data_IF_707765476392
#
_entry.id   IF_707765476392
#
_cell.length_a   1.000
_cell.length_b   1.000
_cell.length_c   1.000
_cell.angle_alpha   90.00
_cell.angle_beta   90.00
_cell.angle_gamma   90.00
#
_symmetry.space_group_name_H-M   'P 1'
#
loop_
_entity.id
_entity.type
_entity.pdbx_description
1 polymer ?
#
# COMPACT_ATOMS: atom_id res chain seq x y z
N UNK A 1 -9.22 32.77 9.59
CA UNK A 1 -10.90 32.81 9.36
C UNK A 1 -11.93 33.09 10.28
N UNK A 2 -12.25 34.38 10.16
CA UNK A 2 -13.12 34.36 11.30
C UNK A 2 -14.70 34.08 12.35
N UNK A 3 -14.65 34.31 12.71
CA UNK A 3 -15.95 33.03 13.51
C UNK A 3 -17.50 33.35 13.13
N UNK A 4 -18.14 34.35 12.78
CA UNK A 4 -18.94 34.93 12.06
C UNK A 4 -18.82 34.68 10.81
N UNK A 5 -18.00 34.43 9.90
CA UNK A 5 -17.81 33.86 8.65
C UNK A 5 -17.83 32.13 8.89
N UNK A 6 -17.75 32.00 10.23
CA UNK A 6 -17.91 30.06 9.55
C UNK A 6 -19.44 29.90 10.25
N UNK A 7 -19.64 31.04 11.45
CA UNK A 7 -20.99 30.47 11.58
C UNK A 7 -22.05 30.99 10.32
N UNK A 8 -21.88 31.35 9.38
CA UNK A 8 -22.79 31.96 8.34
C UNK A 8 -22.55 30.98 7.04
N UNK A 9 -21.29 30.63 6.96
CA UNK A 9 -21.40 29.37 5.71
C UNK A 9 -22.03 27.88 6.55
N UNK A 10 -21.70 27.86 7.91
CA UNK A 10 -22.45 26.70 8.69
C UNK A 10 -24.00 27.06 8.31
N UNK A 11 -24.77 28.27 9.23
CA UNK A 11 -26.04 28.17 8.29
C UNK A 11 -27.01 28.12 6.53
N UNK A 12 -25.87 28.52 5.94
CA UNK A 12 -26.73 28.36 4.44
C UNK A 12 -25.94 26.68 3.99
N UNK A 13 -25.16 26.24 4.60
CA UNK A 13 -25.04 24.53 4.38
C UNK A 13 -26.24 23.77 5.38
N UNK A 14 -26.83 23.91 6.21
CA UNK A 14 -27.73 23.56 6.85
C UNK A 14 -28.69 23.68 6.33
N UNK A 15 -29.20 25.17 6.01
CA UNK A 15 -30.37 25.28 5.34
C UNK A 15 -30.65 24.16 3.77
N UNK A 16 -29.70 24.31 3.50
CA UNK A 16 -29.66 23.73 1.70
C UNK A 16 -29.69 22.07 2.15
N UNK A 17 -28.80 22.00 3.46
CA UNK A 17 -29.08 20.22 3.53
C UNK A 17 -30.48 19.84 4.10
N UNK A 18 -31.48 20.77 4.52
CA UNK A 18 -33.08 20.93 5.05
C UNK A 18 -34.04 20.65 4.06
N UNK A 19 -33.23 21.49 2.60
CA UNK A 19 -34.20 21.77 1.61
C UNK A 19 -34.07 20.40 0.70
N UNK A 20 -32.46 19.93 0.61
CA UNK A 20 -32.48 18.50 -0.10
C UNK A 20 -33.77 17.51 0.97
N UNK A 21 -33.20 17.27 2.05
CA UNK A 21 -34.26 16.60 3.03
C UNK A 21 -35.87 16.35 2.70
N UNK A 22 -36.15 17.47 2.40
CA UNK A 22 -37.36 17.89 1.96
C UNK A 22 -37.84 17.29 0.69
N UNK A 23 -37.03 17.10 -0.50
CA UNK A 23 -37.25 16.78 -1.56
C UNK A 23 -37.57 15.10 -1.98
N UNK A 24 -36.46 14.62 -0.93
CA UNK A 24 -35.97 13.21 -0.75
C UNK A 24 -37.29 12.52 -0.11
N UNK A 25 -38.23 13.36 0.66
CA UNK A 25 -39.10 12.46 1.50
C UNK A 25 -40.30 12.85 0.97
N UNK A 26 -40.59 12.96 -0.58
CA UNK A 26 -41.65 13.20 -1.13
C UNK A 26 -41.89 12.37 -1.97
N UNK A 27 -40.83 11.39 -2.33
CA UNK A 27 -41.15 10.30 -3.80
C UNK A 27 -41.14 8.79 -2.85
N UNK A 28 -41.05 8.32 -1.73
CA UNK A 28 -41.07 7.00 -1.71
C UNK A 28 -41.66 6.84 0.07
N UNK A 29 -42.21 6.36 0.64
CA UNK A 29 -42.43 5.75 1.93
C UNK A 29 -41.20 5.04 2.83
N UNK A 30 -40.52 5.77 2.66
CA UNK A 30 -39.36 4.94 3.69
C UNK A 30 -39.07 5.40 5.30
N UNK A 31 -38.97 4.13 5.99
CA UNK A 31 -38.96 3.97 6.85
C UNK A 31 -38.17 5.38 7.85
N UNK A 32 -38.33 6.02 8.55
CA UNK A 32 -37.83 7.30 9.29
C UNK A 32 -36.40 6.89 9.83
N UNK A 33 -36.68 5.75 10.44
CA UNK A 33 -35.09 4.90 10.73
C UNK A 33 -34.05 4.87 9.65
N UNK A 34 -34.56 4.62 8.61
CA UNK A 34 -33.70 4.16 7.52
C UNK A 34 -33.44 5.45 6.43
N UNK A 35 -33.88 6.77 6.99
CA UNK A 35 -33.54 7.48 6.43
C UNK A 35 -32.76 8.32 7.40
N UNK A 36 -32.70 8.26 8.47
CA UNK A 36 -32.25 9.05 9.74
C UNK A 36 -30.56 8.25 9.49
N UNK A 37 -30.17 7.12 9.42
CA UNK A 37 -29.12 6.19 9.25
C UNK A 37 -28.37 6.38 7.87
N UNK A 38 -29.48 6.82 6.88
CA UNK A 38 -28.75 7.11 5.62
C UNK A 38 -28.07 8.81 5.42
N UNK A 39 -29.06 9.86 6.02
CA UNK A 39 -28.38 10.80 6.45
C UNK A 39 -27.46 11.13 7.08
N UNK A 40 -27.25 10.51 8.22
CA UNK A 40 -25.94 10.33 8.85
C UNK A 40 -24.91 9.66 7.99
N UNK A 41 -25.17 8.69 7.71
CA UNK A 41 -24.06 8.02 6.52
C UNK A 41 -23.70 9.34 5.47
N UNK A 42 -24.61 9.76 4.46
CA UNK A 42 -24.52 10.66 3.60
C UNK A 42 -23.57 11.60 4.15
N UNK A 43 -23.98 12.59 5.24
CA UNK A 43 -23.44 13.69 6.03
C UNK A 43 -22.03 13.40 6.48
N UNK A 44 -21.19 12.37 7.31
CA UNK A 44 -20.37 11.34 7.69
C UNK A 44 -19.43 11.81 6.47
N UNK A 45 -19.94 10.72 5.14
CA UNK A 45 -19.14 10.21 3.36
C UNK A 45 -18.87 12.21 2.62
N UNK A 46 -19.66 12.63 2.76
CA UNK A 46 -19.39 14.05 1.92
C UNK A 46 -18.73 14.97 2.73
N UNK A 47 -18.10 14.86 3.87
CA UNK A 47 -17.20 15.60 4.80
C UNK A 47 -16.17 15.40 4.97
N UNK A 48 -15.86 14.13 4.80
CA UNK A 48 -14.53 13.28 4.97
C UNK A 48 -13.47 13.76 3.75
N UNK A 49 -13.03 14.86 3.69
CA UNK A 49 -11.62 14.83 2.85
C UNK A 49 -10.49 14.07 2.79
N UNK A 50 -10.39 13.55 3.39
CA UNK A 50 -9.60 12.34 3.55
C UNK A 50 -10.08 11.16 3.32
N UNK A 51 -11.45 11.36 2.93
CA UNK A 51 -11.30 9.70 1.93
C UNK A 51 -11.56 9.98 -0.01
N UNK A 52 -11.62 10.94 0.09
CA UNK A 52 -11.48 11.32 -1.54
C UNK A 52 -10.43 10.20 -2.29
N UNK A 53 -10.52 10.14 -3.68
CA UNK A 53 -9.68 9.46 -4.35
C UNK A 53 -8.51 10.31 -4.95
N UNK A 54 -7.14 10.42 -4.82
CA UNK A 54 -6.27 11.05 -5.14
C UNK A 54 -5.69 10.19 -6.12
N UNK A 55 -4.49 10.54 -7.04
CA UNK A 55 -3.53 9.96 -8.05
C UNK A 55 -2.93 9.04 -6.98
N UNK A 56 -2.65 8.05 -7.61
CA UNK A 56 -1.76 6.94 -6.81
C UNK A 56 -2.85 5.96 -6.11
N UNK A 57 -4.17 5.90 -5.87
CA UNK A 57 -5.07 5.23 -5.23
C UNK A 57 -5.10 3.91 -6.17
N UNK A 58 -4.95 2.44 -4.88
CA UNK A 58 -4.99 1.09 -5.56
C UNK A 58 -6.33 1.00 -5.95
N UNK A 59 -6.69 0.31 -6.82
CA UNK A 59 -8.04 -1.05 -7.09
C UNK A 59 -7.91 -2.13 -7.02
N UNK A 60 -9.09 -2.74 -7.27
CA UNK A 60 -9.22 -3.94 -7.93
C UNK A 60 -10.51 -4.20 -8.04
N UNK A 61 -10.63 -5.29 -9.07
CA UNK A 61 -11.70 -5.46 -9.75
C UNK A 61 -12.56 -7.17 -9.56
N UNK A 62 -13.56 -7.27 -8.72
CA UNK A 62 -14.19 -8.39 -8.11
C UNK A 62 -13.90 -9.60 -8.88
N UNK A 63 -14.01 -9.50 -10.39
CA UNK A 63 -13.44 -10.33 -11.73
C UNK A 63 -12.20 -11.18 -11.70
N UNK A 64 -11.29 -9.88 -11.17
CA UNK A 64 -9.65 -10.23 -11.29
C UNK A 64 -9.30 -11.74 -10.77
N UNK A 65 -8.50 -12.83 -11.33
CA UNK A 65 -7.75 -13.71 -11.05
C UNK A 65 -6.82 -14.20 -11.16
N UNK A 66 -5.97 -14.67 -10.58
CA UNK A 66 -4.90 -15.55 -10.82
C UNK A 66 -4.39 -17.03 -11.30
N UNK A 67 -5.56 -17.38 -11.19
CA UNK A 67 -5.87 -18.70 -11.51
C UNK A 67 -5.72 -19.04 -13.16
N UNK A 68 -5.66 -20.05 -13.60
CA UNK A 68 -5.46 -20.61 -15.11
C UNK A 68 -7.18 -20.21 -15.62
N UNK A 69 -7.16 -19.72 -16.71
CA UNK A 69 -8.18 -19.70 -17.66
C UNK A 69 -8.27 -20.06 -18.59
N UNK A 70 -8.82 -21.29 -18.79
CA UNK A 70 -9.51 -22.16 -20.26
C UNK A 70 -10.42 -21.20 -21.31
N UNK A 71 -9.47 -21.18 -22.83
CA UNK A 71 -10.00 -20.44 -23.40
C UNK A 71 -10.60 -21.54 -24.41
N UNK A 72 -11.65 -22.01 -24.94
CA UNK A 72 -11.61 -23.20 -25.94
C UNK A 72 -10.87 -24.67 -25.84
N UNK A 73 -9.84 -24.78 -26.12
CA UNK A 73 -8.81 -25.66 -26.31
C UNK A 73 -7.38 -25.59 -25.22
N UNK A 74 -7.34 -23.75 -25.18
CA UNK A 74 -6.19 -23.43 -24.78
C UNK A 74 -6.56 -23.14 -23.39
N UNK A 75 -5.29 -23.37 -22.23
CA UNK A 75 -5.49 -22.78 -20.77
C UNK A 75 -3.91 -21.76 -21.06
N UNK A 76 -4.38 -20.37 -20.31
CA UNK A 76 -3.72 -19.61 -20.21
C UNK A 76 -2.98 -19.82 -18.49
N UNK A 77 -2.02 -19.81 -18.86
CA UNK A 77 -1.17 -20.12 -17.42
C UNK A 77 -0.37 -18.90 -17.68
N UNK A 78 0.26 -17.83 -16.70
CA UNK A 78 1.38 -17.05 -16.70
C UNK A 78 2.51 -17.86 -16.33
N UNK A 79 3.16 -17.49 -17.35
CA UNK A 79 5.09 -18.22 -17.55
C UNK A 79 5.99 -17.57 -16.46
N UNK A 80 5.58 -16.68 -15.68
CA UNK A 80 5.96 -16.53 -13.82
C UNK A 80 5.67 -15.49 -13.63
N UNK A 81 5.34 -15.01 -12.19
CA UNK A 81 5.24 -13.77 -11.78
C UNK A 81 6.77 -13.57 -11.19
N UNK A 82 7.02 -12.53 -12.71
CA UNK A 82 8.98 -12.61 -11.91
C UNK A 82 8.90 -11.25 -11.28
N UNK A 83 8.25 -11.19 -10.31
CA UNK A 83 8.21 -9.51 -9.29
C UNK A 83 7.72 -10.00 -7.96
N UNK A 84 6.52 -11.14 -8.00
CA UNK A 84 5.71 -10.72 -6.63
C UNK A 84 4.71 -9.83 -6.78
N UNK A 85 4.40 -9.13 -8.21
CA UNK A 85 3.20 -8.47 -8.67
C UNK A 85 2.15 -9.04 -7.94
N UNK A 86 1.12 -7.69 -7.44
CA UNK A 86 0.25 -7.80 -6.88
C UNK A 86 -0.79 -7.88 -8.33
N UNK A 87 -0.63 -8.74 -9.22
CA UNK A 87 -1.74 -9.02 -10.33
C UNK A 87 -3.25 -8.26 -10.45
N UNK A 88 -3.67 -8.46 -9.67
CA UNK A 88 -5.27 -8.21 -9.23
C UNK A 88 -5.40 -6.91 -8.99
N UNK A 89 -4.41 -6.38 -8.97
CA UNK A 89 -4.37 -4.66 -8.37
C UNK A 89 -3.96 -3.65 -9.50
N UNK A 90 -4.01 -2.65 -9.51
CA UNK A 90 -3.83 -1.52 -10.50
C UNK A 90 -3.81 -0.28 -9.60
N UNK A 91 -3.30 1.10 -10.41
CA UNK A 91 -3.20 2.53 -9.59
C UNK A 91 -3.83 3.25 -10.05
N UNK A 92 -4.41 4.28 -9.86
CA UNK A 92 -5.36 5.06 -10.63
C UNK A 92 -4.22 6.45 -11.08
N UNK A 93 -4.20 6.69 -11.98
CA UNK A 93 -3.48 7.78 -12.79
C UNK A 93 -4.32 8.92 -12.82
N UNK A 94 -4.23 10.05 -12.24
CA UNK A 94 -4.76 11.41 -12.21
C UNK A 94 -3.56 12.62 -11.97
N UNK A 95 -3.39 13.09 -13.05
CA UNK A 95 -2.13 13.73 -13.77
C UNK A 95 -2.75 15.03 -14.33
N UNK A 96 -3.89 14.74 -14.83
CA UNK A 96 -4.84 16.21 -15.60
C UNK A 96 -5.42 17.18 -14.62
N UNK A 97 -5.66 16.68 -13.38
CA UNK A 97 -6.58 17.51 -12.86
C UNK A 97 -5.37 18.92 -11.98
N UNK A 98 -6.04 20.07 -12.33
CA UNK A 98 -5.64 20.82 -11.60
C UNK A 98 -5.79 20.80 -9.88
N UNK A 99 -6.64 20.25 -9.23
CA UNK A 99 -7.00 20.32 -7.29
C UNK A 99 -6.26 19.51 -7.09
N UNK A 100 -5.25 19.69 -6.41
CA UNK A 100 -4.24 18.71 -5.28
C UNK A 100 -5.52 18.33 -3.91
N UNK A 101 -5.05 17.30 -3.18
CA UNK A 101 -5.84 17.06 -2.28
C UNK A 101 -4.75 15.99 -1.17
N UNK A 102 -4.46 16.30 -0.29
CA UNK A 102 -3.63 15.42 0.57
C UNK A 102 -2.44 14.86 -0.18
N UNK A 103 -1.80 15.90 -0.76
CA UNK A 103 -0.31 14.88 -1.22
C UNK A 103 -0.88 14.59 -2.83
N UNK A 104 -1.55 14.67 -3.49
CA UNK A 104 -2.05 14.24 -4.84
C UNK A 104 -3.03 14.73 -5.34
N UNK A 105 -3.05 14.73 -6.72
CA UNK A 105 -4.08 15.05 -7.39
C UNK A 105 -5.74 14.41 -7.54
N UNK A 106 -6.36 15.15 -7.02
CA UNK A 106 -7.96 15.02 -7.02
C UNK A 106 -8.41 14.34 -8.20
N UNK A 107 -9.13 13.03 -7.61
CA UNK A 107 -9.77 12.08 -8.56
C UNK A 107 -11.32 12.57 -8.83
N UNK A 108 -11.65 12.27 -9.97
CA UNK A 108 -13.74 12.84 -10.41
C UNK A 108 -14.17 11.88 -11.15
N UNK A 109 -15.53 11.57 -11.32
CA UNK A 109 -16.11 10.49 -11.98
C UNK A 109 -15.57 10.37 -13.86
N UNK A 110 -15.01 11.51 -13.90
CA UNK A 110 -13.93 11.62 -15.40
C UNK A 110 -12.58 10.31 -15.72
N UNK A 111 -12.09 10.21 -14.39
CA UNK A 111 -11.14 9.65 -14.12
C UNK A 111 -10.77 7.94 -14.50
N UNK A 112 -11.69 7.73 -15.54
CA UNK A 112 -11.91 6.13 -16.15
C UNK A 112 -11.06 5.67 -17.31
N UNK A 113 -10.15 6.48 -17.72
CA UNK A 113 -9.94 6.13 -19.26
C UNK A 113 -9.25 5.08 -19.14
N UNK A 114 -8.89 3.84 -20.14
CA UNK A 114 -8.17 2.85 -20.08
C UNK A 114 -6.46 3.51 -20.66
N UNK A 115 -5.56 3.14 -19.80
CA UNK A 115 -3.68 3.40 -20.38
C UNK A 115 -3.73 5.04 -19.98
N UNK A 116 -4.56 5.96 -19.61
CA UNK A 116 -4.41 6.81 -18.77
C UNK A 116 -4.44 7.07 -17.47
N UNK A 117 -5.89 7.29 -17.00
CA UNK A 117 -5.98 6.83 -15.32
C UNK A 117 -5.74 6.01 -15.24
N UNK A 118 -6.26 4.71 -15.99
CA UNK A 118 -6.50 2.97 -15.19
C UNK A 118 -5.75 2.07 -16.32
N UNK A 119 -4.64 1.75 -15.76
CA UNK A 119 -3.62 0.61 -16.73
C UNK A 119 -4.50 -0.44 -16.37
N UNK A 120 -4.75 -1.50 -17.67
CA UNK A 120 -5.66 -2.96 -17.58
C UNK A 120 -4.80 -3.52 -16.34
N UNK A 121 -5.41 -4.33 -15.65
CA UNK A 121 -5.01 -5.19 -14.77
C UNK A 121 -4.20 -6.37 -15.25
N UNK A 122 -3.16 -6.80 -14.83
CA UNK A 122 -1.93 -7.90 -14.87
C UNK A 122 -2.37 -9.11 -14.51
N UNK A 123 -3.76 -9.46 -15.01
CA UNK A 123 -4.58 -10.64 -14.50
C UNK A 123 -5.39 -11.45 -15.30
N UNK A 124 -6.19 -12.57 -15.78
CA UNK A 124 -7.36 -13.26 -15.53
C UNK A 124 -8.40 -13.42 -15.71
N UNK A 125 -9.72 -12.40 -16.39
CA UNK A 125 -11.58 -12.32 -15.84
C UNK A 125 -11.78 -13.59 -15.85
N UNK A 126 -12.35 -13.38 -14.74
CA UNK A 126 -13.50 -14.81 -14.59
C UNK A 126 -15.18 -14.59 -15.12
N UNK A 127 -15.08 -13.31 -15.87
CA UNK A 127 -16.26 -13.16 -16.51
C UNK A 127 -16.39 -14.45 -17.87
N UNK A 128 -17.93 -15.20 -18.40
CA UNK A 128 -17.51 -15.61 -19.19
C UNK A 128 -17.59 -14.96 -20.66
N UNK A 129 -16.96 -15.29 -21.39
CA UNK A 129 -16.48 -14.84 -22.62
C UNK A 129 -17.65 -15.65 -23.64
N UNK A 130 -17.59 -14.46 -24.69
CA UNK A 130 -18.05 -14.81 -25.75
C UNK A 130 -17.08 -15.18 -27.06
N UNK A 131 -17.77 -15.79 -28.37
CA UNK A 131 -17.05 -16.66 -28.97
C UNK A 131 -15.89 -15.65 -29.97
N UNK A 132 -16.51 -14.38 -29.67
CA UNK A 132 -15.58 -13.04 -30.80
C UNK A 132 -14.42 -12.64 -29.50
N UNK A 133 -14.63 -13.08 -28.10
CA UNK A 133 -13.77 -12.87 -27.20
C UNK A 133 -12.64 -13.95 -26.49
N UNK A 134 -13.15 -14.78 -26.58
CA UNK A 134 -12.22 -16.24 -27.29
C UNK A 134 -11.33 -16.16 -28.65
N UNK A 135 -11.68 -16.22 -29.41
CA UNK A 135 -11.08 -15.71 -30.77
C UNK A 135 -9.86 -14.28 -30.54
N UNK A 136 -10.25 -13.58 -29.87
CA UNK A 136 -9.50 -11.90 -29.57
C UNK A 136 -8.49 -12.66 -28.43
N UNK A 137 -8.34 -13.60 -27.70
CA UNK A 137 -7.08 -14.42 -26.12
C UNK A 137 -6.65 -15.05 -27.33
N UNK A 138 -7.03 -16.33 -28.08
CA UNK A 138 -6.52 -16.86 -29.30
C UNK A 138 -5.60 -16.60 -29.89
N UNK A 139 -6.40 -15.35 -30.66
CA UNK A 139 -5.22 -14.61 -31.44
C UNK A 139 -3.85 -13.66 -30.43
N UNK A 140 -4.05 -13.66 -29.73
CA UNK A 140 -2.66 -12.88 -28.55
C UNK A 140 -2.54 -13.82 -27.48
N UNK A 141 -2.41 -15.39 -27.76
CA UNK A 141 -2.00 -16.25 -26.51
C UNK A 141 -0.56 -15.55 -25.61
N UNK A 142 0.33 -15.21 -26.27
CA UNK A 142 1.99 -15.23 -26.04
C UNK A 142 1.39 -13.70 -25.13
N UNK A 143 0.65 -13.01 -25.40
CA UNK A 143 0.80 -11.38 -24.58
C UNK A 143 -0.35 -11.76 -23.26
N UNK A 144 -1.18 -12.56 -23.60
CA UNK A 144 -1.97 -13.33 -22.56
C UNK A 144 -1.40 -14.60 -21.09
N UNK A 145 -0.56 -14.69 -21.91
CA UNK A 145 0.57 -15.97 -20.52
C UNK A 145 1.26 -14.72 -19.88
N UNK A 146 1.59 -13.67 -20.30
CA UNK A 146 2.12 -12.77 -19.60
C UNK A 146 1.69 -11.71 -18.84
N UNK A 147 0.26 -11.16 -19.53
CA UNK A 147 -0.05 -10.10 -18.56
C UNK A 147 -1.23 -10.15 -18.39
N UNK A 148 -2.19 -11.55 -18.60
CA UNK A 148 -3.33 -11.89 -18.42
C UNK A 148 -4.63 -11.64 -19.11
N UNK A 149 -5.67 -12.06 -19.49
CA UNK A 149 -6.70 -12.03 -20.40
C UNK A 149 -7.49 -10.24 -19.83
N UNK A 150 -7.39 -9.98 -18.81
CA UNK A 150 -7.97 -8.16 -18.58
C UNK A 150 -7.50 -7.66 -19.36
N UNK A 151 -6.22 -7.64 -19.78
CA UNK A 151 -5.32 -6.55 -21.04
C UNK A 151 -6.70 -6.42 -22.36
N UNK A 152 -7.17 -8.30 -22.44
CA UNK A 152 -7.54 -7.86 -23.89
C UNK A 152 -9.21 -7.45 -23.75
N UNK A 153 -10.05 -7.76 -22.60
CA UNK A 153 -10.87 -7.82 -22.01
C UNK A 153 -12.05 -6.24 -22.04
N UNK A 154 -10.83 -5.85 -20.90
CA UNK A 154 -11.32 -4.95 -20.02
C UNK A 154 -12.37 -3.49 -20.72
N UNK A 155 -13.18 -3.41 -20.29
CA UNK A 155 -13.69 -1.96 -20.85
C UNK A 155 -14.56 -0.71 -20.17
N UNK A 156 -13.58 0.29 -20.16
CA UNK A 156 -14.72 1.03 -19.40
C UNK A 156 -14.81 2.75 -20.18
N UNK A 157 -16.41 2.23 -20.29
CA UNK A 157 -17.29 3.22 -21.10
C UNK A 157 -17.97 4.57 -20.59
N UNK A 158 -18.22 4.58 -19.24
CA UNK A 158 -19.05 4.76 -18.56
C UNK A 158 -18.04 5.49 -17.33
N UNK A 159 -18.44 6.53 -16.74
CA UNK A 159 -17.73 7.65 -15.77
C UNK A 159 -18.01 6.19 -14.54
N UNK A 160 -16.84 7.09 -13.55
CA UNK A 160 -17.48 6.54 -12.29
C UNK A 160 -18.66 6.59 -11.45
N UNK A 161 -19.00 5.69 -11.03
CA UNK A 161 -20.52 5.82 -10.45
C UNK A 161 -20.08 5.94 -8.66
N UNK A 162 -20.94 7.02 -8.24
CA UNK A 162 -20.98 7.46 -6.96
C UNK A 162 -21.94 6.95 -5.97
N UNK A 163 -21.70 6.04 -5.25
CA UNK A 163 -22.56 5.05 -4.64
C UNK A 163 -24.04 6.37 -4.08
N UNK A 164 -23.84 6.52 -3.26
CA UNK A 164 -24.75 7.91 -2.82
C UNK A 164 -25.38 9.08 -3.79
N UNK A 165 -26.27 8.70 -4.34
CA UNK A 165 -26.64 9.87 -5.86
C UNK A 165 -26.75 11.22 -5.19
N UNK A 166 -27.32 11.27 -4.09
CA UNK A 166 -27.89 12.71 -3.16
C UNK A 166 -27.10 13.38 -1.99
N UNK A 167 -25.61 13.23 -2.45
CA UNK A 167 -24.64 14.04 -1.49
C UNK A 167 -24.22 15.01 -2.53
N UNK A 168 -23.90 15.91 -1.61
CA UNK A 168 -22.66 16.86 -1.83
C UNK A 168 -21.17 16.47 -2.08
N UNK A 169 -21.24 15.70 -3.03
CA UNK A 169 -19.70 15.57 -3.36
C UNK A 169 -19.14 17.01 -3.92
N UNK A 170 -17.52 16.97 -3.11
CA UNK A 170 -16.73 17.74 -3.44
C UNK A 170 -16.40 17.92 -4.90
N UNK A 171 -16.91 18.97 -6.16
CA UNK A 171 -16.45 19.09 -7.40
C UNK A 171 -15.28 19.17 -7.73
N UNK A 172 -14.33 18.85 -8.15
CA UNK A 172 -12.77 19.30 -8.54
C UNK A 172 -12.94 19.87 -9.84
N UNK A 173 -11.78 20.54 -9.84
CA UNK A 173 -11.40 21.03 -11.67
C UNK A 173 -10.53 20.09 -12.43
N UNK A 174 -11.27 19.39 -13.21
CA UNK A 174 -10.79 18.36 -14.41
C UNK A 174 -10.40 19.71 -15.60
N UNK A 175 -9.62 18.38 -16.21
CA UNK A 175 -9.26 19.70 -17.79
C UNK A 175 -9.52 18.49 -18.55
N UNK A 176 -10.30 18.82 -19.26
CA UNK A 176 -11.16 17.53 -20.78
C UNK A 176 -9.83 17.64 -21.71
N UNK A 177 -10.85 16.42 -22.60
CA UNK A 177 -9.68 16.85 -23.85
C UNK A 177 -9.37 17.24 -24.78
N UNK A 178 -10.69 18.29 -24.38
CA UNK A 178 -10.46 19.51 -25.38
C UNK A 178 -9.47 20.93 -24.80
N UNK A 179 -8.75 20.17 -23.66
CA UNK A 179 -8.03 21.40 -23.03
C UNK A 179 -8.74 22.55 -22.22
N UNK A 180 -10.18 22.27 -22.24
CA UNK A 180 -10.93 23.25 -21.39
C UNK A 180 -11.17 22.54 -19.43
N UNK A 181 -11.05 23.64 -18.76
CA UNK A 181 -11.29 23.04 -16.90
C UNK A 181 -13.00 22.67 -17.00
N UNK A 182 -13.54 22.26 -16.38
CA UNK A 182 -14.59 21.90 -15.98
C UNK A 182 -14.77 21.38 -14.37
N UNK A 183 -15.64 21.66 -13.82
CA UNK A 183 -15.84 20.90 -13.00
C UNK A 183 -16.58 19.43 -12.65
N UNK A 184 -16.05 18.64 -11.78
CA UNK A 184 -16.55 17.27 -12.10
C UNK A 184 -16.53 16.55 -10.93
N UNK A 185 -17.44 15.93 -10.21
CA UNK A 185 -17.57 14.97 -9.21
C UNK A 185 -16.33 14.69 -8.04
N UNK A 186 -16.14 14.28 -7.32
CA UNK A 186 -14.69 14.00 -6.85
C UNK A 186 -15.20 12.42 -6.36
N UNK A 187 -14.83 11.25 -6.86
CA UNK A 187 -14.68 10.14 -6.34
C UNK A 187 -14.20 9.78 -5.08
N UNK A 188 -14.93 9.00 -3.89
CA UNK A 188 -14.15 8.39 -2.68
C UNK A 188 -14.15 6.72 -2.80
N UNK A 189 -13.72 6.48 -1.51
CA UNK A 189 -13.62 5.22 -1.27
C UNK A 189 -14.63 3.67 -1.70
N UNK A 190 -16.30 4.43 -1.90
CA UNK A 190 -16.69 3.78 -1.80
C UNK A 190 -17.47 3.61 -3.71
N UNK A 191 -16.59 5.14 -4.31
CA UNK A 191 -16.91 5.10 -5.69
C UNK A 191 -16.74 3.80 -6.16
N UNK A 192 -17.47 3.50 -7.42
CA UNK A 192 -17.22 1.77 -8.36
C UNK A 192 -17.23 2.47 -9.88
N UNK A 193 -16.36 1.89 -10.56
CA UNK A 193 -16.25 1.83 -11.62
C UNK A 193 -16.87 0.54 -12.49
N UNK A 194 -17.65 0.30 -13.56
CA UNK A 194 -18.09 -0.35 -14.20
C UNK A 194 -17.52 -1.00 -15.60
N UNK A 195 -16.70 -1.70 -14.88
CA UNK A 195 -16.02 -2.80 -16.63
C UNK A 195 -17.10 -3.37 -17.06
N UNK A 196 -17.28 -2.98 -18.50
CA UNK A 196 -18.89 -3.30 -19.81
C UNK A 196 -18.21 -5.08 -19.41
N UNK A 197 -16.86 -5.16 -19.68
CA UNK A 197 -17.01 -6.75 -19.83
C UNK A 197 -17.65 -7.47 -18.10
N UNK A 198 -18.73 -6.55 -17.41
CA UNK A 198 -19.28 -7.33 -16.27
C UNK A 198 -18.08 -7.93 -14.99
N UNK A 199 -17.69 -6.77 -14.76
CA UNK A 199 -16.50 -6.61 -13.51
C UNK A 199 -17.14 -5.43 -13.04
N UNK A 200 -17.23 -5.04 -11.72
CA UNK A 200 -17.03 -4.03 -10.71
C UNK A 200 -15.22 -3.91 -10.11
N UNK A 201 -15.09 -2.02 -10.55
CA UNK A 201 -13.60 -1.94 -9.51
C UNK A 201 -13.95 -1.22 -8.95
N UNK A 202 -13.28 -0.94 -7.90
CA UNK A 202 -13.67 -0.70 -6.25
C UNK A 202 -11.99 -0.48 -5.46
N UNK A 203 -11.55 0.74 -5.10
CA UNK A 203 -10.51 1.32 -4.22
C UNK A 203 -10.53 -0.01 -3.27
N UNK A 204 -9.20 -0.22 -3.25
CA UNK A 204 -8.68 -0.49 -1.89
C UNK A 204 -7.88 0.65 -1.21
N UNK A 205 -7.32 1.69 -1.69
CA UNK A 205 -6.71 2.67 -0.90
C UNK A 205 -7.15 3.77 -1.25
N UNK A 206 -7.39 5.07 -1.21
CA UNK A 206 -7.72 6.08 -1.29
C UNK A 206 -6.35 7.07 -2.28
N UNK A 207 -5.29 6.33 -2.03
CA UNK A 207 -3.81 7.24 -2.71
C UNK A 207 -3.22 8.04 -1.57
N UNK A 208 -4.10 8.74 -0.59
CA UNK A 208 -3.53 9.59 0.25
C UNK A 208 -2.85 9.41 1.38
N UNK A 209 -2.32 7.99 1.29
CA UNK A 209 -1.33 7.63 2.23
C UNK A 209 -0.32 8.66 2.85
N UNK A 210 0.07 9.44 2.28
CA UNK A 210 1.55 10.48 2.81
C UNK A 210 0.61 11.52 3.93
N UNK A 211 -0.55 12.02 3.66
CA UNK A 211 -1.37 13.19 4.81
C UNK A 211 -1.93 12.03 6.16
N UNK A 212 -2.23 10.81 5.63
CA UNK A 212 -2.51 10.28 7.22
C UNK A 212 -1.20 9.94 7.90
N UNK A 213 -0.41 9.84 7.42
CA UNK A 213 0.80 9.31 7.74
C UNK A 213 1.62 10.64 8.40
N UNK A 214 1.68 11.83 7.53
CA UNK A 214 2.01 12.92 8.47
C UNK A 214 1.26 13.16 9.81
N UNK A 215 -0.08 13.32 9.45
CA UNK A 215 -0.80 13.17 10.58
C UNK A 215 -0.44 12.61 12.27
N UNK A 216 -1.34 11.22 11.44
CA UNK A 216 -0.40 9.96 12.27
C UNK A 216 0.30 10.65 13.19
N UNK A 217 2.06 10.96 12.63
CA UNK A 217 3.02 11.35 13.16
C UNK A 217 3.26 12.26 13.87
N UNK A 218 2.72 13.33 13.45
CA UNK A 218 2.28 15.11 14.31
C UNK A 218 1.71 14.65 15.50
N UNK A 219 0.14 13.76 15.43
CA UNK A 219 -0.17 13.38 16.73
C UNK A 219 0.37 12.13 17.47
N UNK A 220 1.49 11.37 17.01
CA UNK A 220 2.03 10.55 17.86
C UNK A 220 3.36 11.40 18.56
N UNK A 221 3.75 12.23 18.20
CA UNK A 221 5.14 12.78 18.62
C UNK A 221 4.30 14.15 19.52
N UNK A 222 3.08 14.66 19.35
CA UNK A 222 2.29 15.94 20.53
C UNK A 222 2.07 14.84 21.61
N UNK A 223 1.48 13.75 21.15
CA UNK A 223 1.25 12.53 22.65
C UNK A 223 2.62 12.04 23.55
N UNK A 224 4.00 12.22 22.52
CA UNK A 224 5.24 11.98 23.43
C UNK A 224 5.39 10.50 22.84
N UNK A 225 4.98 9.75 22.04
CA UNK A 225 5.07 8.36 22.12
C UNK A 225 6.44 7.67 20.95
N UNK A 226 6.97 9.26 20.56
CA UNK A 226 8.33 9.39 20.05
C UNK A 226 8.73 10.87 19.87
N UNK A 227 10.22 10.58 19.26
CA UNK A 227 10.66 12.46 18.48
C UNK A 227 10.48 12.24 17.20
N UNK A 228 10.16 13.13 17.09
CA UNK A 228 10.18 13.54 15.55
C UNK A 228 11.96 12.75 15.45
N UNK A 229 12.83 13.03 15.74
CA UNK A 229 14.20 13.19 15.69
C UNK A 229 14.58 11.28 15.25
N UNK A 230 14.01 10.42 16.46
CA UNK A 230 13.96 9.04 16.37
C UNK A 230 12.92 8.26 15.52
N UNK A 231 11.67 9.27 14.64
CA UNK A 231 11.61 8.56 13.74
C UNK A 231 11.85 8.76 12.78
N UNK A 232 12.92 10.15 12.12
CA UNK A 232 13.75 10.32 10.84
C UNK A 232 14.59 9.33 11.03
N UNK A 233 15.58 9.24 12.35
CA UNK A 233 16.68 7.96 12.80
C UNK A 233 16.25 6.45 12.20
N UNK A 234 14.89 5.92 12.25
CA UNK A 234 14.19 5.03 12.27
C UNK A 234 14.30 4.96 10.42
N UNK A 235 13.14 5.55 10.09
CA UNK A 235 12.98 5.59 8.45
C UNK A 235 14.38 5.77 7.99
N UNK A 236 14.93 6.57 8.00
CA UNK A 236 16.73 6.21 7.16
C UNK A 236 17.11 5.09 7.57
N UNK A 237 17.13 4.34 8.51
CA UNK A 237 17.28 2.94 8.74
C UNK A 237 16.74 1.95 8.59
N UNK A 238 15.82 1.67 8.43
CA UNK A 238 14.78 0.96 7.12
C UNK A 238 14.90 1.08 5.83
N UNK A 239 14.76 2.15 5.11
CA UNK A 239 15.39 2.42 3.77
C UNK A 239 16.64 1.91 3.27
N UNK A 240 17.38 1.84 4.74
CA UNK A 240 18.66 1.46 3.88
C UNK A 240 19.08 0.00 4.14
N UNK A 241 18.15 -0.62 4.90
CA UNK A 241 19.07 -2.15 5.95
C UNK A 241 17.53 -3.00 5.15
N UNK A 242 16.53 -3.03 4.56
CA UNK A 242 15.46 -3.91 4.02
C UNK A 242 15.04 -3.16 2.74
N UNK A 243 14.48 -3.99 1.60
CA UNK A 243 13.71 -3.54 0.72
C UNK A 243 12.59 -3.99 0.40
N UNK A 244 12.08 -4.42 1.39
CA UNK A 244 10.61 -5.02 1.74
C UNK A 244 10.19 -4.93 2.91
N UNK A 245 8.63 -4.43 2.84
CA UNK A 245 8.03 -3.83 4.09
C UNK A 245 7.92 -4.81 5.47
N UNK A 246 8.50 -6.30 5.20
CA UNK A 246 8.05 -7.16 5.95
C UNK A 246 9.54 -6.95 6.68
N UNK A 247 10.89 -7.07 6.07
CA UNK A 247 12.09 -7.24 6.43
C UNK A 247 11.97 -5.52 7.12
N UNK A 248 11.60 -4.11 6.51
CA UNK A 248 11.43 -3.01 7.61
C UNK A 248 11.13 -3.41 8.90
N UNK A 249 9.71 -3.55 9.09
CA UNK A 249 9.28 -4.33 10.57
C UNK A 249 10.48 -5.06 11.34
N UNK A 250 10.78 -6.28 11.06
CA UNK A 250 11.43 -6.79 11.44
C UNK A 250 13.11 -5.76 11.97
N UNK A 251 13.55 -5.37 10.95
CA UNK A 251 14.69 -4.30 11.64
C UNK A 251 13.96 -3.64 12.44
N UNK A 252 13.20 -2.78 12.17
CA UNK A 252 12.34 -1.58 13.52
C UNK A 252 11.71 -2.34 14.60
N UNK A 253 11.68 -3.62 14.81
CA UNK A 253 11.36 -4.43 15.88
C UNK A 253 12.63 -4.81 16.94
N UNK A 254 13.90 -5.19 15.77
CA UNK A 254 15.19 -5.25 16.04
C UNK A 254 15.84 -4.24 16.97
N UNK A 255 15.98 -2.89 16.14
CA UNK A 255 16.09 -1.85 17.10
C UNK A 255 15.21 -1.47 18.24
N UNK A 256 13.95 -1.75 18.46
CA UNK A 256 13.30 -1.39 19.42
C UNK A 256 13.39 -2.25 20.15
N UNK A 257 13.86 -3.50 20.39
CA UNK A 257 14.53 -4.42 21.53
C UNK A 257 16.22 -3.99 21.60
N UNK A 258 16.79 -3.35 21.24
CA UNK A 258 17.88 -2.90 21.06
C UNK A 258 17.75 -2.07 22.19
N UNK A 259 16.73 -0.81 21.65
CA UNK A 259 16.61 0.37 22.57
C UNK A 259 15.94 0.14 24.15
N UNK A 260 15.26 -0.92 24.19
CA UNK A 260 15.01 -1.54 25.54
C UNK A 260 15.41 -2.30 26.09
N UNK A 261 17.38 -2.84 25.61
CA UNK A 261 17.79 -4.02 26.63
C UNK A 261 18.68 -2.98 26.82
N UNK A 262 18.95 -1.59 26.16
CA UNK A 262 20.48 -0.67 26.44
C UNK A 262 19.99 0.58 27.28
N UNK A 263 18.59 0.86 27.05
CA UNK A 263 17.72 1.99 27.68
C UNK A 263 18.39 3.20 26.99
N UNK A 264 18.23 3.00 25.97
CA UNK A 264 18.75 3.97 24.47
C UNK A 264 17.50 4.31 23.47
N UNK A 265 17.82 5.54 23.42
CA UNK A 265 16.60 6.47 22.14
C UNK A 265 16.97 5.47 20.97
N UNK A 266 16.21 5.61 19.84
CA UNK A 266 16.51 5.19 18.58
C UNK A 266 17.87 5.60 17.86
N UNK A 267 17.65 6.99 17.51
CA UNK A 267 19.01 7.67 17.48
C UNK A 267 20.09 7.41 18.26
N UNK A 268 20.61 6.82 19.30
CA UNK A 268 21.53 6.55 19.60
C UNK A 268 21.82 5.13 19.47
N UNK A 269 20.96 3.97 19.41
CA UNK A 269 20.80 2.82 18.59
C UNK A 269 21.56 2.65 17.25
N UNK A 270 20.95 3.43 16.65
CA UNK A 270 21.63 3.64 15.31
C UNK A 270 22.48 4.45 14.25
N UNK A 271 22.68 5.89 15.18
CA UNK A 271 23.85 6.33 14.96
C UNK A 271 24.95 6.03 14.97
N UNK A 272 25.76 4.60 15.94
CA UNK A 272 27.17 4.39 16.23
C UNK A 272 27.78 3.85 14.82
N UNK A 273 28.79 4.42 14.88
CA UNK A 273 29.79 4.27 12.75
C UNK A 273 29.84 2.28 13.36
N UNK A 274 29.00 2.24 12.30
CA UNK A 274 29.31 0.32 11.67
C UNK A 274 27.99 -0.35 12.67
N UNK A 275 26.81 0.58 13.19
CA UNK A 275 26.01 -0.52 13.84
C UNK A 275 25.03 -0.99 12.51
N UNK A 276 24.38 0.43 11.64
CA UNK A 276 23.75 0.15 10.39
C UNK A 276 24.69 0.10 9.53
N UNK A 277 24.62 -0.59 7.86
CA UNK A 277 25.36 0.00 7.00
C UNK A 277 24.71 0.41 5.98
N UNK A 278 23.32 0.97 6.04
CA UNK A 278 22.66 1.29 5.22
C UNK A 278 22.12 2.36 5.93
N UNK A 279 22.21 2.94 6.96
CA UNK A 279 21.78 3.93 7.43
C UNK A 279 22.91 5.24 7.25
N UNK A 280 22.05 6.44 6.83
CA UNK A 280 23.34 7.82 6.39
C UNK A 280 22.12 8.78 6.41
N UNK A 281 23.67 9.79 7.29
CA UNK A 281 22.88 10.63 8.32
C UNK A 281 22.46 12.12 7.04
N UNK A 282 22.86 11.97 5.53
CA UNK A 282 22.30 12.79 4.76
C UNK A 282 21.25 12.62 4.08
N UNK A 283 20.46 11.59 4.82
CA UNK A 283 19.15 10.97 3.98
C UNK A 283 17.95 11.39 5.39
N UNK A 284 18.44 12.16 6.79
CA UNK A 284 17.62 12.15 7.55
C UNK A 284 16.37 13.08 6.84
N UNK A 285 15.36 13.24 7.20
CA UNK A 285 14.12 14.10 6.41
C UNK A 285 13.68 13.91 4.96
N UNK A 286 14.32 12.77 4.24
CA UNK A 286 14.60 13.06 2.93
C UNK A 286 14.45 11.69 1.91
N UNK A 287 14.00 10.82 2.76
CA UNK A 287 13.35 9.22 2.60
C UNK A 287 11.68 9.92 2.06
N UNK A 288 11.79 9.34 0.88
CA UNK A 288 10.59 9.26 0.07
C UNK A 288 10.05 7.88 -0.15
N UNK A 289 10.65 6.69 0.30
CA UNK A 289 10.18 5.35 0.72
C UNK A 289 9.15 5.03 1.63
N UNK A 290 8.14 5.47 0.81
CA UNK A 290 6.61 5.16 1.56
C UNK A 290 6.50 3.44 2.57
N UNK A 291 7.33 2.56 1.86
CA UNK A 291 6.92 1.25 2.60
C UNK A 291 8.07 1.33 4.37
N UNK A 292 9.21 2.30 4.17
CA UNK A 292 9.87 2.87 5.19
C UNK A 292 9.42 3.22 6.56
N UNK A 293 8.26 4.54 5.58
CA UNK A 293 7.85 5.53 6.80
C UNK A 293 6.53 4.50 7.03
N UNK A 294 5.94 3.50 6.41
CA UNK A 294 4.64 2.53 6.84
C UNK A 294 5.05 1.58 7.88
N UNK A 295 6.33 1.01 7.80
CA UNK A 295 7.29 0.15 8.64
C UNK A 295 6.95 0.97 10.15
N UNK A 296 7.79 2.23 9.87
CA UNK A 296 8.46 3.00 11.40
C UNK A 296 6.67 3.07 12.15
N UNK A 297 5.99 3.38 11.22
CA UNK A 297 4.94 4.26 11.99
C UNK A 297 3.80 2.89 12.43
N UNK A 298 3.83 1.93 12.05
CA UNK A 298 3.29 0.50 12.42
C UNK A 298 4.01 -0.04 13.49
N UNK A 299 5.53 -0.02 13.51
CA UNK A 299 6.29 -0.60 14.74
C UNK A 299 6.11 0.12 15.93
N UNK A 300 6.41 1.63 15.91
CA UNK A 300 6.41 2.42 16.68
C UNK A 300 4.97 2.50 17.38
N UNK A 301 3.59 2.52 16.58
CA UNK A 301 2.64 2.40 17.33
C UNK A 301 1.58 0.41 17.56
N UNK A 302 3.01 -0.24 17.24
CA UNK A 302 2.51 -1.37 17.84
C UNK A 302 1.36 -2.07 17.04
N UNK A 303 0.92 -1.64 15.50
CA UNK A 303 -0.02 -2.26 15.08
C UNK A 303 0.26 -3.14 13.78
N UNK A 304 1.64 -3.92 13.89
CA UNK A 304 1.89 -4.92 13.35
C UNK A 304 2.44 -6.35 14.16
N UNK A 305 2.74 -7.37 13.74
CA UNK A 305 3.25 -8.35 14.70
C UNK A 305 4.63 -8.03 14.30
N UNK A 306 5.24 -8.51 15.44
CA UNK A 306 6.38 -8.67 15.24
C UNK A 306 7.31 -9.73 14.70
N UNK A 307 7.75 -9.62 14.00
CA UNK A 307 8.19 -11.47 13.51
C UNK A 307 9.35 -11.78 14.08
N UNK A 308 10.29 -11.59 14.65
CA UNK A 308 11.50 -12.00 15.33
C UNK A 308 11.71 -12.05 16.67
N UNK A 309 10.39 -11.74 17.49
CA UNK A 309 10.49 -11.73 19.35
C UNK A 309 11.54 -10.83 19.68
N UNK A 310 12.24 -10.93 20.45
CA UNK A 310 13.04 -10.20 21.49
C UNK A 310 14.58 -10.41 21.04
N UNK A 311 14.76 -10.87 19.36
CA UNK A 311 16.26 -10.77 19.05
C UNK A 311 16.45 -9.08 18.83
N UNK A 312 18.41 -9.18 19.50
CA UNK A 312 18.47 -7.75 19.10
C UNK A 312 19.67 -8.12 18.38
N UNK A 313 19.86 -8.87 17.37
CA UNK A 313 21.17 -9.11 16.70
C UNK A 313 21.01 -9.07 14.88
N UNK A 314 21.20 -8.92 13.76
CA UNK A 314 20.82 -9.44 12.50
C UNK A 314 22.15 -9.11 11.62
N UNK A 315 22.19 -9.91 10.78
CA UNK A 315 23.51 -9.57 9.63
C UNK A 315 22.76 -10.10 8.63
N UNK A 316 23.27 -8.76 7.15
CA UNK A 316 22.78 -8.95 6.25
C UNK A 316 24.10 -9.77 5.57
N UNK A 317 23.67 -10.02 4.11
CA UNK A 317 25.02 -10.68 3.09
C UNK A 317 26.50 -10.08 2.93
N UNK A 318 27.10 -10.52 3.28
CA UNK A 318 28.33 -9.97 2.68
C UNK A 318 29.10 -10.50 1.48
N UNK A 319 30.00 -9.85 0.57
CA UNK A 319 30.52 -9.98 -0.90
C UNK A 319 31.85 -10.72 -0.44
N UNK A 320 31.30 -11.81 -1.06
CA UNK A 320 32.81 -12.94 -1.56
C UNK A 320 32.27 -14.01 -0.04
N UNK A 321 31.59 -13.62 0.87
CA UNK A 321 31.50 -14.90 2.21
C UNK A 321 30.20 -15.30 2.31
N UNK A 322 30.47 -16.78 2.25
CA UNK A 322 29.14 -17.78 2.71
C UNK A 322 28.88 -16.70 4.27
N UNK A 323 27.36 -16.84 4.51
CA UNK A 323 26.35 -16.32 5.77
C UNK A 323 26.33 -18.04 6.74
N UNK A 324 26.90 -18.63 7.56
CA UNK A 324 26.47 -19.56 8.42
C UNK A 324 26.71 -18.75 9.97
N UNK A 325 26.06 -20.25 10.42
CA UNK A 325 25.82 -20.34 11.75
C UNK A 325 26.51 -21.08 13.11
N UNK A 326 27.02 -21.10 13.99
CA UNK A 326 27.18 -22.55 14.94
C UNK A 326 26.08 -23.35 15.28
N UNK A 327 25.85 -23.98 15.27
CA UNK A 327 24.43 -24.93 15.25
C UNK A 327 24.52 -25.37 16.49
N UNK A 328 25.23 -25.85 17.52
CA UNK A 328 25.28 -25.77 18.97
C UNK A 328 25.39 -24.40 19.77
N UNK A 329 25.28 -23.10 19.23
CA UNK A 329 25.92 -22.34 19.79
C UNK A 329 24.31 -21.31 19.43
N UNK A 330 23.62 -21.28 18.81
CA UNK A 330 22.54 -20.36 18.00
C UNK A 330 21.48 -20.93 18.83
N UNK A 331 20.88 -19.93 19.23
CA UNK A 331 19.40 -20.76 19.82
C UNK A 331 18.04 -19.86 19.02
N UNK A 332 18.32 -18.77 18.44
CA UNK A 332 17.52 -18.44 17.82
C UNK A 332 17.43 -17.64 16.24
N UNK A 333 16.96 -17.87 14.99
CA UNK A 333 17.44 -18.19 14.05
C UNK A 333 16.47 -17.97 13.10
N UNK A 334 16.20 -16.45 12.68
CA UNK A 334 15.03 -15.87 11.54
C UNK A 334 15.89 -15.42 9.84
N UNK A 335 15.45 -15.91 9.31
CA UNK A 335 15.97 -15.54 7.73
C UNK A 335 14.24 -14.43 7.27
N UNK A 336 14.59 -13.25 6.96
CA UNK A 336 13.52 -12.71 6.69
C UNK A 336 13.93 -11.43 5.53
N UNK A 337 14.04 -12.01 4.35
CA UNK A 337 14.09 -10.74 3.18
C UNK A 337 15.67 -10.58 2.95
N UNK A 338 16.75 -11.79 3.25
CA UNK A 338 18.24 -11.61 2.91
C UNK A 338 18.38 -11.00 4.29
N UNK A 339 17.49 -10.72 5.59
CA UNK A 339 18.06 -10.39 6.96
C UNK A 339 18.13 -11.80 7.95
N UNK A 340 19.24 -12.01 8.35
CA UNK A 340 18.99 -12.89 9.14
C UNK A 340 19.46 -12.69 10.90
N UNK A 341 17.99 -12.68 11.27
CA UNK A 341 18.18 -12.10 12.84
C UNK A 341 18.19 -13.58 13.59
N UNK A 342 19.45 -13.62 14.99
CA UNK A 342 19.73 -14.16 15.80
C UNK A 342 20.35 -13.55 17.10
N UNK A 343 20.24 -14.86 17.84
CA UNK A 343 20.47 -15.11 19.30
C UNK A 343 21.27 -16.54 19.62
N UNK A 344 22.62 -16.50 20.66
CA UNK A 344 22.64 -15.13 20.82
C UNK A 344 24.09 -14.55 20.17
N UNK A 345 24.58 -13.30 20.45
CA UNK A 345 25.57 -12.59 19.63
C UNK A 345 26.73 -13.38 19.42
N UNK A 346 27.27 -13.33 18.30
CA UNK A 346 28.49 -14.00 18.22
C UNK A 346 27.91 -15.64 17.40
N UNK A 347 27.01 -16.22 17.24
CA UNK A 347 26.67 -17.45 16.95
C UNK A 347 26.85 -17.55 15.33
N UNK A 348 26.19 -16.09 14.68
CA UNK A 348 26.43 -16.27 13.51
C UNK A 348 27.03 -15.53 12.24
N UNK A 349 27.61 -15.63 11.51
CA UNK A 349 29.01 -15.30 10.56
C UNK A 349 28.48 -14.99 9.32
N UNK A 350 29.04 -13.38 8.91
CA UNK A 350 29.02 -13.08 7.64
C UNK A 350 30.38 -12.70 7.30
N UNK A 351 31.33 -12.62 7.58
CA UNK A 351 32.79 -12.30 7.17
C UNK A 351 33.88 -12.62 7.61
N UNK A 352 33.58 -14.36 7.89
CA UNK A 352 34.53 -15.11 8.55
C UNK A 352 34.65 -16.63 7.50
N UNK A 353 35.74 -16.51 6.61
CA UNK A 353 35.38 -17.46 5.83
C UNK A 353 35.76 -19.48 6.60
N UNK A 354 36.40 -19.05 7.39
CA UNK A 354 37.28 -19.88 8.52
C UNK A 354 35.49 -20.77 9.17
N UNK A 355 34.77 -21.86 8.61
CA UNK A 355 33.55 -22.50 9.69
C UNK A 355 34.23 -22.99 10.51
N UNK A 356 33.41 -23.14 11.67
CA UNK A 356 33.65 -24.29 12.56
C UNK A 356 33.26 -25.77 12.53
N UNK A 357 33.47 -26.74 13.28
CA UNK A 357 33.05 -28.32 12.64
C UNK A 357 31.08 -28.44 13.00
N UNK A 358 30.84 -27.22 13.74
CA UNK A 358 29.38 -27.39 13.60
C UNK A 358 28.66 -26.38 13.15
N UNK A 359 28.91 -25.75 11.99
CA UNK A 359 28.60 -25.15 10.82
C UNK A 359 27.38 -25.32 10.03
N UNK A 360 26.39 -24.65 9.55
CA UNK A 360 25.42 -24.83 8.82
C UNK A 360 25.08 -23.74 8.10
N UNK A 361 25.83 -24.03 6.78
CA UNK A 361 25.39 -22.53 5.88
C UNK A 361 24.00 -22.18 5.25
N UNK A 362 24.04 -21.05 5.88
CA UNK A 362 22.76 -20.33 5.65
C UNK A 362 22.63 -19.63 3.72
N UNK A 363 23.50 -18.77 3.90
CA UNK A 363 23.72 -18.59 1.78
C UNK A 363 25.28 -18.55 1.33
N UNK A 364 25.28 -19.39 0.65
CA UNK A 364 25.99 -19.87 -0.37
C UNK A 364 26.73 -18.68 -1.42
N UNK A 365 27.64 -18.55 -1.17
CA UNK A 365 28.28 -17.46 -2.07
C UNK A 365 28.96 -17.63 -3.31
N UNK A 366 28.90 -18.67 -3.82
CA UNK A 366 29.81 -19.29 -4.79
C UNK A 366 28.54 -19.27 -5.54
N UNK A 367 27.45 -19.74 -4.76
CA UNK A 367 25.73 -20.12 -5.84
C UNK A 367 25.72 -19.06 -5.51
N UNK A 368 25.75 -17.76 -5.30
CA UNK A 368 24.34 -16.96 -5.08
C UNK A 368 23.28 -16.85 -4.46
N UNK A 369 23.14 -18.20 -3.57
CA UNK A 369 22.09 -18.36 -3.35
C UNK A 369 21.67 -18.73 -1.87
N UNK A 370 20.23 -18.11 -1.22
CA UNK A 370 19.62 -18.51 -0.12
C UNK A 370 19.20 -20.04 0.37
N UNK A 371 19.62 -20.93 1.21
CA UNK A 371 19.21 -22.13 1.51
C UNK A 371 18.40 -22.39 2.36
N UNK A 372 17.79 -21.36 3.26
CA UNK A 372 16.70 -21.35 4.50
C UNK A 372 16.38 -19.59 3.69
N UNK A 373 14.73 -20.25 4.58
CA UNK A 373 13.93 -18.53 4.48
C UNK A 373 12.90 -19.58 5.49
N UNK A 374 12.76 -17.74 6.88
CA UNK A 374 11.70 -18.18 7.78
C UNK A 374 12.40 -18.68 8.68
N UNK A 375 11.63 -19.74 9.85
CA UNK A 375 12.13 -19.74 11.76
C UNK A 375 12.87 -20.87 10.87
N UNK A 376 14.09 -20.93 11.30
CA UNK A 376 15.49 -22.06 11.41
C UNK A 376 14.79 -22.74 12.67
N UNK A 377 14.60 -23.92 12.47
CA UNK A 377 14.58 -24.50 13.92
C UNK A 377 16.32 -25.47 14.21
N UNK A 378 16.70 -24.51 15.32
CA UNK A 378 18.00 -25.01 16.20
C UNK A 378 17.65 -25.62 17.37
N UNK A 379 17.41 -26.74 16.92
CA UNK A 379 16.89 -27.97 17.63
C UNK A 379 15.94 -28.22 18.74
#
# INVERSE_FOLDING_TARGET
MDEYTKKRIEREKNKKINEMIASELADEIIPESDVEAARELCLEYGRRDTEYLVGGAILTCDKATIGPNTVGEETINFLSDPNGKERKRTRLKVSENATELNGGKAATVKDHQIDINIAPFECNCKTLLTEEEKQKIINSLEECEIHGTCRKLMKLNDDWENMIKKTNYFSFNYTNENQETEEAEGITMLSMLFCSHGGLITPVTSGQRRYYKQRDKEEDIAEGLYTDEDFEHLVATLAGEANSYRGMVAVGYEILNRCKRDGKSIKEVVSPKGQYTGFKKEHLGKISDENAIDAAIAVLRNEVENPIGNITNHFGRYEGYDLWYEKNACTDLIIINGNVFYEPYGAVHNKKATKTADAIVIYDSAKRKWLYDGVVKTS
#
